data_IF_097986004035
#
_entry.id   IF_097986004035
#
_cell.length_a   1.000
_cell.length_b   1.000
_cell.length_c   1.000
_cell.angle_alpha   90.00
_cell.angle_beta   90.00
_cell.angle_gamma   90.00
#
_symmetry.space_group_name_H-M   'P 1'
#
loop_
_entity.id
_entity.type
_entity.pdbx_description
1 polymer ?
#
# COMPACT_ATOMS: atom_id res chain seq x y z
N UNK A 1 10.34 31.29 -36.10
CA UNK A 1 9.76 29.98 -35.68
C UNK A 1 9.70 29.80 -34.18
N UNK A 2 8.29 30.53 -33.38
CA UNK A 2 8.51 30.07 -31.77
C UNK A 2 7.62 28.61 -31.91
N UNK A 3 8.71 28.09 -30.97
CA UNK A 3 8.05 26.68 -30.45
C UNK A 3 7.17 26.72 -29.69
N UNK A 4 6.13 25.95 -29.61
CA UNK A 4 5.21 26.53 -28.08
C UNK A 4 5.91 25.17 -27.08
N UNK A 5 6.25 25.87 -26.13
CA UNK A 5 6.39 24.37 -25.05
C UNK A 5 4.94 24.15 -24.29
N UNK A 6 5.27 22.71 -24.36
CA UNK A 6 3.60 22.91 -23.87
C UNK A 6 4.28 21.52 -22.62
N UNK A 7 3.63 21.63 -21.86
CA UNK A 7 3.67 20.84 -19.99
C UNK A 7 2.63 20.18 -20.18
N UNK A 8 3.10 18.61 -20.13
CA UNK A 8 2.05 17.87 -19.65
C UNK A 8 2.16 17.48 -18.58
N UNK A 9 1.11 17.62 -17.32
CA UNK A 9 0.85 16.90 -16.32
C UNK A 9 0.46 15.54 -16.22
N UNK A 10 1.00 14.53 -16.03
CA UNK A 10 0.68 13.12 -15.73
C UNK A 10 0.69 12.35 -14.49
N UNK A 11 -0.68 12.53 -13.99
CA UNK A 11 -0.54 11.69 -12.63
C UNK A 11 -0.12 10.93 -12.24
N UNK A 12 -0.70 10.33 -13.16
CA UNK A 12 -0.07 8.39 -13.05
C UNK A 12 0.98 8.28 -14.71
N UNK A 13 2.51 7.21 -14.72
CA UNK A 13 3.22 7.30 -16.00
C UNK A 13 2.83 5.74 -15.77
N UNK A 14 2.94 4.83 -16.63
CA UNK A 14 3.28 3.84 -16.83
C UNK A 14 4.21 2.99 -17.23
N UNK A 15 5.31 2.16 -16.52
CA UNK A 15 7.00 2.04 -17.11
C UNK A 15 6.83 0.26 -17.79
N UNK A 16 7.60 0.49 -19.04
CA UNK A 16 7.82 -1.09 -18.87
C UNK A 16 6.57 -1.86 -19.64
N UNK A 17 5.66 -1.11 -19.88
CA UNK A 17 4.51 -1.55 -20.64
C UNK A 17 4.57 -1.57 -22.04
N UNK A 18 4.06 -3.09 -22.87
CA UNK A 18 3.92 -3.09 -24.61
C UNK A 18 3.61 -1.89 -24.71
N UNK A 19 4.26 -1.62 -26.45
CA UNK A 19 3.81 -0.52 -27.38
C UNK A 19 2.14 -1.16 -27.83
N UNK A 20 1.22 0.36 -27.58
CA UNK A 20 0.10 0.36 -28.08
C UNK A 20 -1.02 -0.60 -26.91
N UNK A 21 -0.61 -0.72 -25.67
CA UNK A 21 -1.76 -1.48 -24.69
C UNK A 21 -2.27 -0.03 -23.82
N UNK A 22 -3.32 -0.37 -23.47
CA UNK A 22 -3.99 1.02 -23.35
C UNK A 22 -3.98 0.34 -21.76
N UNK A 23 -3.19 0.83 -20.39
CA UNK A 23 -3.54 1.39 -19.25
C UNK A 23 -4.02 1.86 -18.50
N UNK A 24 -5.43 2.64 -19.06
CA UNK A 24 -6.44 3.36 -18.60
C UNK A 24 -7.42 2.65 -17.63
N UNK A 25 -7.46 1.21 -17.60
CA UNK A 25 -7.75 0.32 -17.19
C UNK A 25 -6.95 -1.31 -17.23
N UNK A 26 -6.96 -1.62 -15.84
CA UNK A 26 -6.07 -2.97 -15.36
C UNK A 26 -6.82 -4.19 -15.06
N UNK A 27 -6.02 -5.30 -15.12
CA UNK A 27 -6.41 -6.44 -14.31
C UNK A 27 -6.22 -6.69 -13.07
N UNK A 28 -5.16 -6.17 -12.47
CA UNK A 28 -4.12 -6.08 -10.69
C UNK A 28 -3.80 -4.42 -10.81
N UNK A 29 -3.44 -4.41 -9.71
CA UNK A 29 -3.32 -3.46 -9.10
C UNK A 29 -2.55 -3.20 -7.79
N UNK A 30 -1.18 -3.25 -7.59
CA UNK A 30 -0.28 -3.08 -6.85
C UNK A 30 0.00 -1.80 -5.80
N UNK A 31 -0.35 -2.07 -4.50
CA UNK A 31 0.49 -0.88 -3.95
C UNK A 31 1.21 -0.81 -2.66
N UNK A 32 1.93 0.01 -2.32
CA UNK A 32 2.39 0.31 -0.87
C UNK A 32 1.68 0.91 0.01
N UNK A 33 1.58 0.66 1.36
CA UNK A 33 1.24 1.15 2.63
C UNK A 33 1.79 1.12 3.81
N UNK A 34 2.02 2.88 4.15
CA UNK A 34 3.31 2.88 5.27
C UNK A 34 2.81 2.11 6.63
N UNK A 35 3.32 1.45 7.07
CA UNK A 35 3.42 0.75 8.31
C UNK A 35 1.96 -0.68 8.67
N UNK A 36 1.65 -0.87 6.99
CA UNK A 36 0.98 -1.88 6.98
C UNK A 36 1.82 -3.35 7.48
N UNK A 37 3.14 -3.59 7.29
CA UNK A 37 4.07 -4.29 7.66
C UNK A 37 4.35 -4.75 9.17
N UNK A 38 4.22 -3.40 9.64
CA UNK A 38 4.09 -3.35 11.26
C UNK A 38 2.27 -3.78 11.62
N UNK A 39 1.53 -3.19 11.22
CA UNK A 39 0.41 -3.45 11.96
C UNK A 39 0.13 -5.52 11.58
N UNK A 40 0.71 -5.74 10.63
CA UNK A 40 0.67 -7.40 10.34
C UNK A 40 1.56 -8.01 11.29
N UNK A 41 2.61 -7.19 11.57
CA UNK A 41 3.43 -8.04 12.75
C UNK A 41 4.32 -9.22 12.14
N UNK A 42 4.58 -8.88 10.62
CA UNK A 42 5.35 -10.01 9.72
C UNK A 42 6.96 -9.17 10.02
N UNK A 43 8.15 -9.83 9.54
CA UNK A 43 8.98 -9.33 8.83
C UNK A 43 10.09 -10.62 8.18
N UNK A 44 10.06 -9.84 6.92
CA UNK A 44 11.02 -10.70 6.30
C UNK A 44 11.99 -11.03 6.77
N UNK A 45 12.77 -10.70 7.61
CA UNK A 45 13.97 -10.56 8.54
C UNK A 45 14.23 -11.49 9.70
N UNK A 46 15.28 -12.56 9.35
CA UNK A 46 15.62 -13.17 9.92
C UNK A 46 16.91 -12.96 10.83
N UNK A 47 16.79 -12.46 11.97
CA UNK A 47 18.17 -11.95 12.83
C UNK A 47 19.26 -13.28 13.31
N UNK A 48 20.63 -13.58 13.14
CA UNK A 48 21.20 -14.52 13.67
C UNK A 48 21.56 -13.86 15.20
N UNK A 49 22.15 -14.86 15.71
CA UNK A 49 22.94 -14.30 17.00
C UNK A 49 24.06 -13.54 16.34
N UNK A 50 24.60 -12.65 16.94
CA UNK A 50 25.93 -11.90 16.75
C UNK A 50 27.13 -12.96 17.19
N UNK A 51 28.27 -12.48 15.97
CA UNK A 51 29.75 -12.86 16.08
C UNK A 51 29.97 -12.12 16.90
N UNK A 52 30.42 -13.06 17.89
CA UNK A 52 31.40 -11.82 19.37
C UNK A 52 32.80 -11.94 18.82
N UNK A 53 33.82 -11.21 19.54
CA UNK A 53 35.44 -11.71 19.92
C UNK A 53 35.52 -12.61 21.36
N UNK A 54 36.96 -12.50 21.76
CA UNK A 54 37.12 -13.00 23.31
C UNK A 54 36.83 -12.03 23.91
N UNK A 55 36.38 -10.99 23.68
CA UNK A 55 36.55 -9.70 24.23
C UNK A 55 35.14 -9.16 25.06
N UNK A 56 33.73 -9.80 24.06
CA UNK A 56 32.17 -9.57 23.55
C UNK A 56 32.19 -8.75 22.85
N UNK A 57 33.13 -8.51 21.64
CA UNK A 57 32.82 -7.53 21.17
C UNK A 57 31.83 -8.14 19.91
N UNK A 58 31.06 -7.14 19.34
CA UNK A 58 30.14 -7.79 17.95
C UNK A 58 31.34 -7.55 16.82
N UNK A 59 31.75 -8.48 15.97
CA UNK A 59 32.24 -8.34 14.92
C UNK A 59 31.50 -8.58 13.37
N UNK A 60 30.49 -9.71 13.58
CA UNK A 60 29.31 -9.47 12.52
C UNK A 60 27.87 -10.15 13.01
N UNK A 61 26.82 -10.01 12.49
CA UNK A 61 25.90 -10.15 12.17
C UNK A 61 25.02 -10.68 11.19
N UNK A 62 24.74 -11.94 10.93
CA UNK A 62 24.08 -12.46 9.68
C UNK A 62 22.69 -12.51 9.64
N UNK A 63 22.22 -11.39 8.91
CA UNK A 63 20.59 -11.74 8.16
C UNK A 63 20.35 -13.06 7.00
N UNK A 64 19.48 -13.43 7.46
CA UNK A 64 18.42 -14.60 6.47
C UNK A 64 17.30 -13.83 6.04
N UNK A 65 17.20 -13.52 4.88
CA UNK A 65 15.85 -12.92 4.39
C UNK A 65 15.11 -14.06 3.86
N UNK A 66 13.57 -13.95 4.46
CA UNK A 66 12.24 -14.90 4.28
C UNK A 66 11.08 -14.79 4.14
N UNK A 67 10.84 -14.26 2.72
CA UNK A 67 9.33 -14.05 2.39
C UNK A 67 8.62 -14.95 3.30
N UNK A 68 7.83 -14.74 3.89
CA UNK A 68 6.50 -14.81 4.32
C UNK A 68 5.62 -15.10 3.11
N UNK A 69 4.72 -16.33 3.37
CA UNK A 69 3.36 -16.28 2.11
C UNK A 69 2.67 -15.79 1.91
N UNK A 70 2.02 -15.19 0.98
CA UNK A 70 0.84 -14.59 0.96
C UNK A 70 -0.39 -14.50 2.10
N UNK A 71 -0.73 -13.59 2.84
CA UNK A 71 -1.67 -13.56 3.84
C UNK A 71 -3.47 -13.13 2.79
N UNK A 72 -4.45 -13.72 2.86
CA UNK A 72 -5.73 -13.50 2.17
C UNK A 72 -6.37 -12.49 3.20
N UNK A 73 -7.28 -11.61 2.77
CA UNK A 73 -8.07 -10.71 3.61
C UNK A 73 -9.31 -11.44 3.82
N UNK A 74 -9.52 -12.29 3.54
CA UNK A 74 -11.15 -12.97 3.57
C UNK A 74 -11.98 -12.88 2.51
N UNK A 75 -11.12 -12.23 0.82
CA UNK A 75 -11.63 -11.64 -0.07
C UNK A 75 -10.32 -12.31 -1.04
N UNK A 76 -11.17 -13.41 -2.00
CA UNK A 76 -10.31 -14.22 -3.23
C UNK A 76 -9.64 -12.89 -4.41
N UNK A 77 -9.85 -11.56 -4.05
CA UNK A 77 -9.52 -10.77 -5.17
C UNK A 77 -8.20 -9.86 -4.39
N UNK A 78 -8.32 -10.21 -3.20
CA UNK A 78 -7.21 -9.00 -2.50
C UNK A 78 -6.39 -9.81 -1.23
N UNK A 79 -5.16 -9.26 -1.54
CA UNK A 79 -4.28 -10.02 -0.78
C UNK A 79 -3.34 -8.91 -0.50
N UNK A 80 -2.38 -9.39 1.12
CA UNK A 80 -1.29 -8.85 1.29
C UNK A 80 0.03 -9.91 1.03
N UNK A 81 0.94 -9.25 0.40
CA UNK A 81 1.75 -10.02 -0.45
C UNK A 81 2.89 -9.31 0.24
N UNK A 82 4.02 -10.12 1.05
CA UNK A 82 4.89 -9.70 1.54
C UNK A 82 6.06 -10.10 0.29
N UNK A 83 7.64 -8.64 0.86
CA UNK A 83 8.21 -8.56 -0.36
C UNK A 83 9.57 -8.31 0.27
N UNK A 84 10.80 -7.77 0.05
CA UNK A 84 11.64 -7.40 0.29
C UNK A 84 12.56 -7.47 -0.98
N UNK A 85 13.24 -6.13 -1.19
CA UNK A 85 14.42 -5.98 -2.00
C UNK A 85 15.76 -4.96 -1.15
N UNK A 86 16.62 -4.68 -1.61
CA UNK A 86 17.82 -4.36 -1.35
C UNK A 86 18.46 -3.31 -2.44
N UNK A 87 18.37 -1.85 -1.76
CA UNK A 87 19.22 -0.87 -2.42
C UNK A 87 20.51 -1.08 -2.23
N UNK A 88 21.54 -0.44 -3.29
CA UNK A 88 22.84 -0.38 -3.27
C UNK A 88 23.02 1.04 -3.03
N UNK A 89 23.88 1.92 -2.38
CA UNK A 89 24.11 3.28 -2.47
C UNK A 89 25.60 3.49 -1.97
N UNK A 90 26.27 4.04 -3.26
CA UNK A 90 27.47 3.55 -2.54
C UNK A 90 28.25 2.20 -2.31
N UNK A 91 28.78 3.03 -0.76
CA UNK A 91 29.54 1.96 -0.01
C UNK A 91 28.17 1.60 1.52
N UNK A 92 26.65 2.03 0.96
CA UNK A 92 25.68 1.84 2.27
C UNK A 92 24.54 0.37 1.62
N UNK A 93 24.22 -0.72 1.81
CA UNK A 93 23.13 -1.23 1.49
C UNK A 93 21.95 -1.29 2.47
N UNK A 94 21.31 -0.92 2.08
CA UNK A 94 19.38 -0.63 2.36
C UNK A 94 18.67 -1.79 1.97
N UNK A 95 18.13 -2.66 3.09
CA UNK A 95 17.27 -3.27 2.72
C UNK A 95 15.81 -2.97 3.38
N UNK A 96 15.09 -3.32 2.27
CA UNK A 96 13.85 -2.83 2.64
C UNK A 96 12.89 -3.81 2.66
N UNK A 97 12.13 -4.22 3.89
CA UNK A 97 10.82 -5.26 4.03
C UNK A 97 9.76 -4.36 3.84
N UNK A 98 9.52 -4.96 3.23
CA UNK A 98 7.80 -4.59 2.63
C UNK A 98 6.61 -5.52 2.57
N UNK A 99 5.09 -4.83 2.57
CA UNK A 99 4.32 -5.47 2.56
C UNK A 99 3.19 -4.78 1.13
N UNK A 100 3.10 -5.32 0.20
CA UNK A 100 2.24 -5.11 -0.82
C UNK A 100 0.92 -5.60 -0.62
N UNK A 101 -0.06 -4.11 -1.00
CA UNK A 101 -1.45 -5.08 -1.14
C UNK A 101 -1.91 -5.04 -2.73
N UNK A 102 -2.09 -6.31 -3.07
CA UNK A 102 -2.43 -6.54 -4.75
C UNK A 102 -4.31 -6.67 -4.53
N UNK A 103 -4.78 -6.12 -5.36
CA UNK A 103 -5.77 -6.62 -6.15
C UNK A 103 -6.02 -6.69 -7.21
N UNK A 104 -6.78 -8.10 -7.80
CA UNK A 104 -7.30 -8.89 -8.87
C UNK A 104 -8.69 -8.59 -9.57
N UNK A 105 -8.54 -8.66 -11.02
CA UNK A 105 -9.91 -9.11 -11.30
C UNK A 105 -10.17 -9.60 -12.54
N UNK A 106 -10.89 -10.47 -13.00
CA UNK A 106 -11.13 -11.62 -14.49
C UNK A 106 -11.29 -10.45 -15.41
N UNK A 107 -11.68 -9.44 -15.20
CA UNK A 107 -11.91 -8.78 -16.41
C UNK A 107 -11.46 -6.91 -16.29
N UNK A 108 -11.62 -6.11 -16.87
CA UNK A 108 -10.64 -5.16 -16.82
C UNK A 108 -10.94 -3.83 -16.60
N UNK A 109 -10.83 -4.02 -15.16
CA UNK A 109 -11.30 -2.29 -14.64
C UNK A 109 -10.47 -1.18 -14.47
N UNK A 110 -11.39 -0.28 -13.80
CA UNK A 110 -10.38 0.76 -13.82
C UNK A 110 -9.53 1.05 -12.19
N UNK A 111 -8.65 1.96 -12.65
CA UNK A 111 -7.53 1.86 -11.21
C UNK A 111 -8.52 2.17 -10.04
N UNK A 112 -9.39 3.32 -9.96
CA UNK A 112 -10.33 3.77 -8.87
C UNK A 112 -11.32 2.76 -7.95
N UNK A 113 -11.55 1.29 -9.14
CA UNK A 113 -12.07 0.42 -8.76
C UNK A 113 -11.52 -0.65 -7.92
N UNK A 114 -10.06 -0.85 -8.23
CA UNK A 114 -9.23 -1.39 -7.94
C UNK A 114 -8.77 -1.12 -6.21
N UNK A 115 -8.31 0.75 -6.33
CA UNK A 115 -8.30 1.42 -5.25
C UNK A 115 -9.02 1.23 -3.77
N UNK A 116 -10.43 0.64 -4.10
CA UNK A 116 -11.28 1.23 -2.93
C UNK A 116 -11.06 0.55 -2.09
N UNK A 117 -11.02 -0.73 -2.05
CA UNK A 117 -10.08 -1.73 -0.91
C UNK A 117 -8.90 -1.33 -0.46
N UNK A 118 -7.69 -0.66 -0.89
CA UNK A 118 -6.04 -0.41 -0.71
C UNK A 118 -6.53 0.99 0.11
N UNK A 119 -7.61 1.78 -0.34
CA UNK A 119 -8.13 3.11 0.32
C UNK A 119 -8.76 2.83 2.09
N UNK A 120 -9.43 1.64 1.34
CA UNK A 120 -10.58 0.84 3.15
C UNK A 120 -9.35 0.32 4.23
N UNK A 121 -7.85 -0.04 3.46
CA UNK A 121 -7.31 -0.65 4.50
C UNK A 121 -6.06 1.10 4.99
N UNK A 122 -6.02 1.67 4.13
CA UNK A 122 -5.68 2.69 4.54
C UNK A 122 -6.34 3.68 5.81
N UNK A 123 -7.83 3.61 5.82
CA UNK A 123 -8.65 4.38 6.16
C UNK A 123 -8.57 3.55 7.90
N UNK A 124 -8.32 1.96 7.63
CA UNK A 124 -8.68 1.58 8.61
C UNK A 124 -7.05 1.70 9.79
N UNK A 125 -6.11 2.00 9.11
CA UNK A 125 -4.59 1.79 9.76
C UNK A 125 -4.60 3.28 10.53
N UNK A 126 -5.14 4.50 9.91
CA UNK A 126 -5.24 5.77 10.02
C UNK A 126 -6.07 6.15 11.41
N UNK A 127 -7.58 4.97 11.21
CA UNK A 127 -8.47 5.40 12.30
C UNK A 127 -7.80 4.32 13.43
N UNK A 128 -6.70 3.36 13.37
CA UNK A 128 -6.74 2.73 14.19
C UNK A 128 -4.90 3.57 15.01
N UNK A 129 -4.76 4.11 13.94
CA UNK A 129 -3.13 4.75 15.08
C UNK A 129 -3.26 5.90 15.13
N UNK A 130 -4.52 6.70 14.41
CA UNK A 130 -4.89 8.10 14.27
C UNK A 130 -3.60 8.73 13.64
N UNK A 131 -2.94 8.45 13.07
CA UNK A 131 -1.97 8.96 12.17
C UNK A 131 -1.91 9.00 10.57
N UNK A 132 -1.11 9.70 10.07
CA UNK A 132 -0.95 9.73 8.40
C UNK A 132 -0.31 8.19 7.81
N UNK A 133 -1.18 7.43 7.04
CA UNK A 133 -0.44 6.13 6.26
C UNK A 133 -0.54 6.51 4.75
N UNK A 134 1.03 6.79 4.00
CA UNK A 134 0.84 6.89 2.95
C UNK A 134 0.90 6.29 2.11
N UNK A 135 -0.59 6.18 1.29
CA UNK A 135 -0.41 4.78 -0.15
C UNK A 135 0.26 5.20 -1.16
N UNK A 136 0.96 4.29 -1.89
CA UNK A 136 1.58 4.81 -3.02
C UNK A 136 0.88 3.28 -4.09
N UNK A 137 1.24 3.92 -5.47
CA UNK A 137 0.91 3.10 -6.31
C UNK A 137 2.32 2.79 -7.01
N UNK A 138 2.39 1.26 -6.63
CA UNK A 138 3.71 0.58 -7.28
C UNK A 138 3.35 -0.07 -8.49
N UNK A 139 2.67 -0.78 -9.13
CA UNK A 139 2.59 -1.35 -10.30
C UNK A 139 1.20 -2.13 -10.73
N UNK A 140 1.18 -2.08 -11.93
CA UNK A 140 -0.25 -2.69 -11.84
C UNK A 140 -0.42 -3.53 -13.27
N UNK A 141 -1.07 -4.88 -13.64
CA UNK A 141 -0.52 -5.42 -14.27
C UNK A 141 -2.14 -5.78 -15.47
N UNK A 142 -2.09 -6.55 -16.54
CA UNK A 142 -2.97 -6.54 -17.62
C UNK A 142 -2.53 -7.97 -18.25
N UNK A 143 -3.27 -9.03 -18.12
CA UNK A 143 -3.36 -10.59 -18.30
C UNK A 143 -3.25 -10.43 -20.23
N UNK A 144 -3.58 -9.78 -20.82
CA UNK A 144 -3.16 -9.67 -22.38
C UNK A 144 -1.57 -8.59 -22.91
N UNK A 145 -1.27 -8.27 -21.59
CA UNK A 145 0.25 -7.69 -21.62
C UNK A 145 1.41 -8.69 -20.93
N UNK A 146 1.38 -9.58 -21.41
CA UNK A 146 2.12 -10.62 -20.80
C UNK A 146 3.94 -10.36 -21.00
N UNK A 147 4.46 -10.78 -20.11
CA UNK A 147 6.01 -10.92 -20.46
C UNK A 147 6.12 -12.46 -21.53
N UNK A 148 6.99 -12.10 -22.27
CA UNK A 148 7.01 -13.43 -23.40
C UNK A 148 8.32 -13.39 -23.70
N UNK A 149 8.78 -15.06 -23.90
CA UNK A 149 10.26 -15.38 -24.20
C UNK A 149 10.17 -15.06 -25.87
N UNK A 150 11.74 -14.93 -26.09
CA UNK A 150 12.10 -15.21 -27.65
C UNK A 150 10.90 -15.64 -28.82
N UNK A 151 10.30 -17.04 -28.17
CA UNK A 151 9.54 -17.68 -29.32
C UNK A 151 8.00 -17.27 -28.77
N UNK A 152 7.57 -15.94 -28.81
CA UNK A 152 6.63 -15.40 -28.43
C UNK A 152 5.74 -16.00 -27.17
N UNK A 153 5.55 -17.05 -26.58
CA UNK A 153 5.05 -18.01 -25.72
C UNK A 153 5.11 -17.41 -24.30
N UNK A 154 3.94 -16.73 -23.27
CA UNK A 154 3.40 -16.05 -22.41
C UNK A 154 4.47 -16.79 -21.52
N UNK A 155 4.97 -16.48 -20.22
CA UNK A 155 5.74 -16.85 -19.43
C UNK A 155 5.59 -16.74 -17.70
N UNK A 156 4.83 -15.76 -18.03
CA UNK A 156 4.78 -14.80 -16.82
C UNK A 156 3.89 -13.16 -16.85
N UNK A 157 3.48 -13.08 -15.74
CA UNK A 157 2.27 -11.85 -15.88
C UNK A 157 3.32 -10.52 -15.87
N UNK A 158 3.09 -9.44 -16.46
CA UNK A 158 3.84 -8.34 -16.36
C UNK A 158 3.65 -7.20 -15.69
N UNK A 159 4.08 -7.07 -14.23
CA UNK A 159 3.93 -6.39 -13.71
C UNK A 159 4.55 -4.82 -14.24
N UNK A 160 3.68 -3.81 -14.65
CA UNK A 160 4.68 -2.36 -15.03
C UNK A 160 4.81 -1.07 -13.79
N UNK A 161 5.82 -0.85 -13.96
CA UNK A 161 6.16 -0.01 -12.72
C UNK A 161 5.41 1.34 -12.85
N UNK A 162 4.51 1.99 -11.70
CA UNK A 162 3.74 3.04 -11.53
C UNK A 162 4.54 4.26 -11.15
N UNK A 163 4.62 5.39 -11.72
CA UNK A 163 5.45 6.65 -10.84
C UNK A 163 4.36 7.50 -10.67
N UNK A 164 4.01 8.44 -9.80
CA UNK A 164 3.22 9.41 -9.56
C UNK A 164 3.98 10.80 -9.20
N UNK A 165 2.97 11.43 -9.72
CA UNK A 165 3.80 12.91 -10.34
C UNK A 165 3.96 14.19 -8.91
N UNK A 166 3.27 13.37 -8.04
CA UNK A 166 3.56 13.89 -6.50
C UNK A 166 4.01 13.34 -5.46
N UNK A 167 4.50 12.17 -6.24
CA UNK A 167 4.92 11.62 -4.41
C UNK A 167 5.78 11.63 -3.69
N UNK A 168 5.27 12.66 -2.60
CA UNK A 168 6.15 12.63 -1.48
C UNK A 168 6.55 11.60 -0.81
N UNK A 169 7.98 11.16 -0.20
CA UNK A 169 8.60 9.98 -0.22
C UNK A 169 7.94 10.13 1.70
N UNK A 170 7.04 10.12 1.88
CA UNK A 170 6.96 9.69 3.26
C UNK A 170 7.49 8.39 4.36
N UNK A 171 8.58 8.44 4.74
CA UNK A 171 9.53 7.47 5.27
C UNK A 171 8.99 8.13 7.01
N UNK A 172 7.85 7.06 7.49
CA UNK A 172 7.49 6.87 8.75
C UNK A 172 8.32 6.18 9.24
N UNK A 173 9.93 7.38 10.42
CA UNK A 173 10.45 6.04 10.88
C UNK A 173 10.19 6.26 12.52
N UNK A 174 8.83 5.41 12.64
CA UNK A 174 8.53 5.45 14.56
C UNK A 174 7.10 4.03 14.50
N UNK A 175 7.51 3.60 15.56
CA UNK A 175 6.23 2.19 15.83
C UNK A 175 5.24 2.84 16.13
N UNK A 176 3.82 2.86 15.30
CA UNK A 176 2.81 2.78 15.39
C UNK A 176 2.30 2.26 16.53
N UNK A 177 1.40 2.76 17.58
CA UNK A 177 0.44 2.21 18.26
C UNK A 177 -1.32 1.41 17.78
N UNK A 178 -1.16 1.08 17.56
CA UNK A 178 -2.54 0.89 17.01
C UNK A 178 -3.75 0.11 18.04
N UNK A 179 -4.39 0.86 18.11
CA UNK A 179 -5.77 0.31 18.39
C UNK A 179 -6.81 -0.68 18.27
N UNK A 180 -6.56 -0.58 16.99
CA UNK A 180 -6.89 -1.75 15.94
C UNK A 180 -5.94 -2.62 15.60
N UNK A 181 -5.87 -4.54 16.14
CA UNK A 181 -4.33 -4.94 15.52
C UNK A 181 -4.89 -5.63 14.44
N UNK A 182 -3.89 -6.32 13.73
CA UNK A 182 -4.47 -7.69 12.74
C UNK A 182 -5.41 -8.30 13.43
N UNK A 183 -4.38 -9.04 14.60
CA UNK A 183 -4.63 -10.16 15.30
C UNK A 183 -6.47 -10.08 16.04
N UNK A 184 -6.68 -9.02 16.06
CA UNK A 184 -7.68 -8.64 16.28
C UNK A 184 -9.52 -9.14 15.37
N UNK A 185 -8.70 -9.21 14.03
CA UNK A 185 -9.87 -9.96 12.81
C UNK A 185 -9.67 -11.74 13.02
N UNK A 186 -11.13 -12.33 13.12
CA UNK A 186 -10.93 -13.57 12.99
C UNK A 186 -10.32 -14.02 11.71
N UNK A 187 -9.21 -14.90 11.92
CA UNK A 187 -8.25 -15.63 10.87
C UNK A 187 -7.68 -14.21 9.66
N UNK A 188 -7.67 -13.57 10.30
CA UNK A 188 -7.32 -12.05 9.55
C UNK A 188 -8.43 -11.99 8.07
N UNK A 189 -9.78 -12.06 8.51
CA UNK A 189 -11.17 -11.76 7.44
C UNK A 189 -11.06 -10.56 7.97
N UNK A 190 -10.78 -9.43 7.01
CA UNK A 190 -11.54 -8.16 6.86
C UNK A 190 -12.61 -7.73 6.08
N UNK A 191 -13.24 -8.79 5.52
CA UNK A 191 -14.61 -8.48 5.23
C UNK A 191 -15.63 -8.01 6.29
N UNK A 192 -15.57 -8.18 7.85
CA UNK A 192 -16.16 -7.30 8.80
C UNK A 192 -15.84 -5.67 8.61
N UNK A 193 -14.70 -5.41 8.27
CA UNK A 193 -14.15 -4.31 8.48
C UNK A 193 -14.60 -3.31 6.88
N UNK A 194 -14.18 -4.03 5.96
CA UNK A 194 -14.71 -3.46 4.48
C UNK A 194 -16.76 -2.97 4.28
N UNK A 195 -17.03 -4.60 4.74
CA UNK A 195 -18.49 -4.51 4.96
C UNK A 195 -18.90 -2.46 5.88
N UNK A 196 -18.36 -2.94 7.03
CA UNK A 196 -18.59 -1.50 7.98
C UNK A 196 -18.04 -0.16 7.54
N UNK A 197 -16.93 0.15 6.58
CA UNK A 197 -16.47 1.51 6.25
C UNK A 197 -17.60 1.53 5.10
N UNK A 198 -18.26 0.30 4.06
CA UNK A 198 -19.13 0.90 3.20
C UNK A 198 -20.40 1.66 3.79
N UNK A 199 -20.47 0.37 4.72
CA UNK A 199 -22.62 0.98 5.40
C UNK A 199 -22.04 2.46 5.95
N UNK A 200 -21.36 2.12 6.80
CA UNK A 200 -20.88 3.82 7.40
C UNK A 200 -20.12 4.67 6.82
N UNK A 201 -19.93 4.72 5.65
CA UNK A 201 -19.15 5.86 4.60
C UNK A 201 -19.16 7.17 4.81
N UNK A 202 -20.79 7.67 4.80
CA UNK A 202 -21.16 8.84 5.09
C UNK A 202 -20.59 9.48 6.75
N UNK A 203 -20.41 8.46 7.81
CA UNK A 203 -19.94 8.75 8.90
C UNK A 203 -18.43 8.69 9.12
N UNK A 204 -17.93 7.51 8.14
CA UNK A 204 -16.56 7.39 8.15
C UNK A 204 -15.95 8.55 7.28
N UNK A 205 -15.99 8.73 6.27
CA UNK A 205 -15.33 9.77 5.06
C UNK A 205 -14.97 11.00 5.70
N UNK A 206 -15.95 11.73 6.70
CA UNK A 206 -15.49 13.09 7.18
C UNK A 206 -14.19 13.17 8.38
N UNK A 207 -14.50 11.88 8.93
CA UNK A 207 -13.35 11.66 10.31
C UNK A 207 -12.06 11.09 9.33
N UNK A 208 -11.97 10.30 8.54
CA UNK A 208 -10.94 9.94 7.45
C UNK A 208 -10.03 11.03 6.46
N UNK A 209 -10.91 12.25 6.20
CA UNK A 209 -10.49 13.28 5.55
C UNK A 209 -9.89 14.38 6.17
N UNK A 210 -10.01 14.38 7.38
CA UNK A 210 -8.73 15.22 8.31
C UNK A 210 -7.61 14.60 8.00
N UNK A 211 -6.89 13.64 7.87
CA UNK A 211 -5.64 13.45 7.94
C UNK A 211 -5.01 13.68 6.36
N UNK A 212 -5.91 13.97 5.40
CA UNK A 212 -5.52 15.45 4.59
C UNK A 212 -6.01 16.31 4.29
N UNK A 213 -6.42 17.08 5.59
CA UNK A 213 -6.59 18.44 5.77
C UNK A 213 -5.50 19.33 6.02
N UNK A 214 -4.12 19.02 5.48
CA UNK A 214 -2.81 19.48 6.21
C UNK A 214 -3.34 21.42 6.15
N UNK A 215 -2.69 21.60 7.03
CA UNK A 215 -2.64 23.51 7.32
C UNK A 215 -4.10 23.81 7.55
N UNK A 216 -5.20 23.17 7.31
CA UNK A 216 -6.69 23.51 8.01
C UNK A 216 -6.34 23.83 9.56
N UNK A 217 -7.42 24.86 9.83
CA UNK A 217 -7.67 25.22 11.36
C UNK A 217 -8.14 24.12 11.94
N UNK A 218 -8.14 24.33 13.46
CA UNK A 218 -8.37 23.45 14.39
C UNK A 218 -9.85 22.92 14.59
N UNK A 219 -10.58 24.31 14.32
CA UNK A 219 -11.76 24.56 14.19
C UNK A 219 -12.53 24.03 12.90
N UNK A 220 -11.81 23.93 11.82
CA UNK A 220 -12.72 23.04 10.90
C UNK A 220 -11.82 21.27 10.85
N UNK A 221 -11.23 21.16 11.66
CA UNK A 221 -10.83 19.65 12.04
C UNK A 221 -12.38 19.47 12.85
N UNK A 222 -12.52 20.16 14.17
CA UNK A 222 -13.89 19.91 14.77
C UNK A 222 -15.07 19.81 14.56
N UNK A 223 -15.29 20.30 13.39
CA UNK A 223 -16.47 20.61 12.47
C UNK A 223 -16.07 19.46 11.56
N UNK A 224 -15.50 19.02 11.03
CA UNK A 224 -15.84 17.84 10.09
C UNK A 224 -15.52 16.78 11.25
N UNK A 225 -14.73 16.45 12.46
CA UNK A 225 -15.45 15.57 13.50
C UNK A 225 -16.89 15.14 13.61
N UNK A 226 -17.55 16.72 13.88
CA UNK A 226 -19.02 16.34 14.26
C UNK A 226 -19.49 15.60 13.53
N UNK A 227 -19.49 16.60 12.23
CA UNK A 227 -20.11 15.65 11.04
C UNK A 227 -19.88 14.65 11.01
N UNK A 228 -18.78 13.73 11.28
CA UNK A 228 -18.64 12.51 10.85
C UNK A 228 -19.34 12.20 11.95
N UNK A 229 -19.09 12.03 13.20
CA UNK A 229 -19.98 11.52 14.59
C UNK A 229 -21.92 11.73 14.64
N UNK A 230 -21.92 12.38 14.15
CA UNK A 230 -23.58 12.83 13.75
C UNK A 230 -24.16 11.98 12.52
N UNK A 231 -23.43 11.75 11.52
CA UNK A 231 -23.57 10.59 10.70
C UNK A 231 -23.48 8.97 11.40
N UNK A 232 -22.51 8.82 11.91
CA UNK A 232 -22.51 8.01 12.56
C UNK A 232 -23.68 7.80 13.36
N UNK A 233 -24.11 8.46 14.48
CA UNK A 233 -25.15 8.31 15.45
C UNK A 233 -26.48 8.14 14.38
N UNK A 234 -26.89 8.63 13.10
CA UNK A 234 -27.92 8.86 12.38
C UNK A 234 -28.08 7.07 12.41
N UNK A 235 -26.94 6.55 11.60
CA UNK A 235 -26.87 5.58 11.00
C UNK A 235 -27.00 4.17 12.17
N UNK A 236 -26.68 4.43 13.28
CA UNK A 236 -26.23 3.36 14.08
C UNK A 236 -27.70 3.26 15.49
N UNK A 237 -28.44 4.28 15.02
CA UNK A 237 -29.90 4.56 15.50
C UNK A 237 -30.74 3.77 14.94
#
# INVERSE_FOLDING_TARGET
MTGANGIIDARYAVFNASVGKDYSKVNALRTSLGGLREWLGISSILESEPFVDRDNRVKGKQYTLKCPDNIGTGNPVFEFVPHWTTSVSGNTTELHDLVYMESSSHDVESWPAHLEKHRAMRDLLRISSWTEHPLSIEAVSRRDDPLRAESGIPYQERWCAVVESHSEVHSHAGQFDYLIKYSDFDNGDLNSWFKLRDTYARGIDPIVSLFSMRGASIEAWVVQLSIGFEALGYQLL
#
